data_IF_712197501793
#
_entry.id   IF_712197501793
#
_cell.length_a   1.000
_cell.length_b   1.000
_cell.length_c   1.000
_cell.angle_alpha   90.00
_cell.angle_beta   90.00
_cell.angle_gamma   90.00
#
_symmetry.space_group_name_H-M   'P 1'
#
loop_
_entity.id
_entity.type
_entity.pdbx_description
1 polymer ?
#
# COMPACT_ATOMS: atom_id res chain seq x y z
N UNK A 1 21.06 -0.46 5.49
CA UNK A 1 19.42 -0.56 5.05
C UNK A 1 19.66 -0.12 3.42
N UNK A 2 20.65 0.73 2.80
CA UNK A 2 20.05 1.22 1.54
C UNK A 2 20.81 -0.13 0.34
N UNK A 3 21.88 -0.63 0.77
CA UNK A 3 22.55 -1.80 0.17
C UNK A 3 21.52 -2.85 0.03
N UNK A 4 21.02 -3.71 1.47
CA UNK A 4 20.12 -4.14 1.25
C UNK A 4 18.59 -4.33 0.60
N UNK A 5 17.98 -3.21 0.64
CA UNK A 5 17.06 -3.07 0.11
C UNK A 5 16.74 -2.90 -1.06
N UNK A 6 18.23 -2.02 -1.64
CA UNK A 6 17.73 -1.99 -3.13
C UNK A 6 18.67 -2.34 -3.99
N UNK A 7 20.00 -3.13 -3.23
CA UNK A 7 20.67 -3.72 -4.00
C UNK A 7 20.98 -5.33 -3.76
N UNK A 8 20.67 -5.79 -2.42
CA UNK A 8 20.88 -6.94 -2.49
C UNK A 8 19.39 -7.55 -2.58
N UNK A 9 18.19 -7.52 -2.38
CA UNK A 9 17.27 -7.85 -2.32
C UNK A 9 16.80 -7.97 -4.17
N UNK A 10 17.13 -6.74 -4.95
CA UNK A 10 16.27 -7.08 -6.16
C UNK A 10 17.48 -8.31 -6.95
N UNK A 11 18.47 -8.38 -6.45
CA UNK A 11 19.51 -9.14 -6.99
C UNK A 11 18.16 -10.55 -6.70
N UNK A 12 18.34 -10.76 -5.70
CA UNK A 12 17.77 -12.24 -5.02
C UNK A 12 16.24 -12.43 -6.26
N UNK A 13 15.53 -11.27 -5.73
CA UNK A 13 14.21 -11.43 -6.60
C UNK A 13 14.17 -11.82 -8.07
N UNK A 14 15.79 -11.32 -8.82
CA UNK A 14 15.73 -12.17 -10.00
C UNK A 14 16.23 -13.58 -10.28
N UNK A 15 17.06 -14.26 -8.83
CA UNK A 15 17.82 -15.55 -8.83
C UNK A 15 16.78 -16.38 -8.35
N UNK A 16 15.65 -15.99 -7.60
CA UNK A 16 15.03 -16.37 -6.88
C UNK A 16 13.47 -16.70 -7.42
N UNK A 17 12.74 -18.34 -7.44
CA UNK A 17 11.92 -18.31 -8.66
C UNK A 17 10.62 -17.41 -7.70
N UNK A 18 9.83 -17.41 -8.69
CA UNK A 18 8.38 -16.04 -8.22
C UNK A 18 7.13 -16.94 -7.20
N UNK A 19 6.79 -15.97 -6.38
CA UNK A 19 5.83 -16.98 -5.04
C UNK A 19 4.99 -16.74 -5.76
N UNK A 20 4.38 -17.59 -6.98
CA UNK A 20 3.03 -17.34 -7.83
C UNK A 20 1.91 -18.41 -7.22
N UNK A 21 2.17 -19.14 -6.63
CA UNK A 21 1.20 -20.39 -5.96
C UNK A 21 -0.12 -19.30 -4.98
N UNK A 22 -1.34 -19.54 -5.24
CA UNK A 22 -2.36 -19.24 -4.38
C UNK A 22 -2.58 -20.47 -3.39
N UNK A 23 -3.02 -19.72 -2.07
CA UNK A 23 -3.47 -21.13 -1.56
C UNK A 23 -5.38 -21.67 -1.55
N UNK A 24 -5.34 -23.22 -1.84
CA UNK A 24 -6.13 -23.81 -2.05
C UNK A 24 -7.52 -23.40 -1.11
N UNK A 25 -8.82 -24.08 -1.32
CA UNK A 25 -9.82 -23.52 -0.37
C UNK A 25 -9.27 -24.21 1.21
N UNK A 26 -9.06 -25.46 1.54
CA UNK A 26 -8.37 -25.97 2.50
C UNK A 26 -7.70 -25.20 3.53
N UNK A 27 -6.46 -25.11 2.68
CA UNK A 27 -5.44 -24.21 2.79
C UNK A 27 -5.77 -22.50 3.51
N UNK A 28 -6.77 -22.23 3.08
CA UNK A 28 -7.26 -20.49 3.00
C UNK A 28 -7.95 -20.55 4.41
N UNK A 29 -8.98 -21.84 4.74
CA UNK A 29 -9.89 -21.93 5.63
C UNK A 29 -8.68 -22.14 6.85
N UNK A 30 -7.73 -23.57 6.80
CA UNK A 30 -6.59 -23.39 7.64
C UNK A 30 -5.65 -22.30 8.25
N UNK A 31 -5.11 -21.63 7.41
CA UNK A 31 -4.24 -20.81 7.80
C UNK A 31 -5.16 -18.84 8.41
N UNK A 32 -6.08 -19.04 7.96
CA UNK A 32 -6.84 -17.72 8.31
C UNK A 32 -7.24 -17.99 9.92
N UNK A 33 -7.33 -19.13 10.46
CA UNK A 33 -7.52 -20.04 12.01
C UNK A 33 -6.36 -19.24 12.50
N UNK A 34 -4.95 -19.52 11.63
CA UNK A 34 -3.93 -19.92 12.72
C UNK A 34 -3.37 -18.39 13.51
N UNK A 35 -3.17 -18.97 14.78
CA UNK A 35 -2.81 -17.20 15.33
C UNK A 35 -1.65 -16.85 15.48
N UNK A 36 -0.51 -17.76 14.97
CA UNK A 36 0.46 -17.46 14.62
C UNK A 36 1.52 -16.48 13.34
N UNK A 37 0.20 -16.10 12.41
CA UNK A 37 0.52 -15.52 11.59
C UNK A 37 0.02 -14.50 11.89
N UNK A 38 -0.42 -13.75 13.49
CA UNK A 38 -0.73 -12.36 14.03
C UNK A 38 0.57 -12.26 15.17
N UNK A 39 1.37 -13.33 15.07
CA UNK A 39 2.63 -13.15 16.28
C UNK A 39 3.89 -12.44 15.48
N UNK A 40 4.21 -12.64 13.97
CA UNK A 40 5.13 -12.30 13.13
C UNK A 40 4.49 -10.64 12.89
N UNK A 41 3.77 -9.95 12.95
CA UNK A 41 3.90 -8.86 12.52
C UNK A 41 3.95 -7.83 14.20
N UNK A 42 3.10 -9.11 15.14
CA UNK A 42 3.42 -8.25 16.87
C UNK A 42 4.65 -8.05 17.15
N UNK A 43 5.22 -9.09 16.70
CA UNK A 43 6.65 -9.23 17.44
C UNK A 43 7.63 -7.74 16.69
N UNK A 44 7.34 -7.57 15.30
CA UNK A 44 7.95 -6.15 14.91
C UNK A 44 8.08 -5.15 15.45
N UNK A 45 6.94 -4.93 16.14
CA UNK A 45 6.66 -3.67 17.01
C UNK A 45 7.88 -3.38 17.85
N UNK A 46 8.01 -4.46 18.91
CA UNK A 46 9.32 -4.34 19.80
C UNK A 46 10.64 -4.17 19.23
N UNK A 47 10.80 -4.91 18.27
CA UNK A 47 11.67 -4.78 17.19
C UNK A 47 12.29 -3.69 16.79
N UNK A 48 11.37 -3.10 15.70
CA UNK A 48 11.47 -1.89 15.02
C UNK A 48 11.73 -0.98 16.15
N UNK A 49 10.78 -1.27 17.72
CA UNK A 49 11.72 0.16 18.77
C UNK A 49 12.91 0.20 18.86
N UNK A 50 13.22 -1.28 19.37
CA UNK A 50 14.33 -1.35 20.20
C UNK A 50 15.64 -1.01 18.87
N UNK A 51 15.52 -1.39 17.36
CA UNK A 51 16.34 -0.85 16.54
C UNK A 51 16.41 0.55 16.61
N UNK A 52 15.20 1.31 16.34
CA UNK A 52 15.43 2.62 16.01
C UNK A 52 15.76 3.25 17.54
N UNK A 53 15.62 2.87 18.68
CA UNK A 53 16.24 3.51 19.69
C UNK A 53 17.72 3.27 19.95
N UNK A 54 18.19 1.98 19.75
CA UNK A 54 19.43 1.66 19.49
C UNK A 54 20.13 3.10 18.20
N UNK A 55 19.96 2.83 17.36
CA UNK A 55 20.12 3.40 16.25
C UNK A 55 20.38 5.01 16.78
N UNK A 56 19.42 5.71 17.91
CA UNK A 56 19.37 6.83 17.98
C UNK A 56 20.38 7.24 19.18
N UNK A 57 20.64 6.22 20.43
CA UNK A 57 21.79 5.99 21.14
C UNK A 57 23.55 5.87 20.50
N UNK A 58 23.46 5.01 18.87
CA UNK A 58 24.36 5.08 18.30
C UNK A 58 24.53 6.64 18.06
N UNK A 59 23.66 7.36 17.02
CA UNK A 59 23.71 8.59 16.61
C UNK A 59 23.82 9.81 17.62
N UNK A 60 23.38 9.46 19.35
CA UNK A 60 23.64 10.43 20.35
C UNK A 60 25.00 10.83 20.85
N UNK A 61 25.50 9.37 20.78
CA UNK A 61 26.66 8.91 21.67
C UNK A 61 28.26 9.03 21.03
N UNK A 62 27.92 8.65 19.85
CA UNK A 62 29.21 7.93 19.27
C UNK A 62 29.69 9.22 18.61
N UNK A 63 30.97 9.66 18.40
CA UNK A 63 32.08 10.45 17.65
C UNK A 63 31.75 9.60 16.05
N UNK A 64 30.90 10.33 15.10
CA UNK A 64 30.60 9.99 13.86
C UNK A 64 31.03 10.81 12.70
N UNK A 65 31.36 9.83 11.74
CA UNK A 65 31.53 10.91 10.87
C UNK A 65 30.48 11.24 9.77
N UNK A 66 29.84 12.44 8.99
CA UNK A 66 28.53 13.07 8.79
C UNK A 66 27.67 12.05 7.82
N UNK A 67 28.94 11.37 7.04
CA UNK A 67 28.26 10.53 6.12
C UNK A 67 27.59 8.82 7.25
N UNK A 68 28.42 9.15 8.15
CA UNK A 68 27.67 7.66 9.23
C UNK A 68 26.06 8.07 9.74
N UNK A 69 26.51 9.46 10.06
CA UNK A 69 25.01 9.80 10.90
C UNK A 69 24.06 9.65 9.58
N UNK A 70 24.00 10.24 7.97
CA UNK A 70 23.39 9.98 7.86
C UNK A 70 22.82 8.39 6.73
N UNK A 71 24.01 8.13 6.92
CA UNK A 71 23.69 6.46 6.58
C UNK A 71 23.08 5.48 7.69
N UNK A 72 22.49 5.88 9.20
CA UNK A 72 22.60 5.43 10.20
C UNK A 72 20.79 5.85 10.06
N UNK A 73 20.45 7.12 9.86
CA UNK A 73 19.02 7.99 9.39
C UNK A 73 18.65 7.20 8.62
N UNK A 74 19.00 6.92 6.83
CA UNK A 74 18.46 6.52 5.82
C UNK A 74 18.60 5.42 6.03
N UNK A 75 19.31 4.17 6.95
CA UNK A 75 19.21 2.68 7.26
C UNK A 75 18.05 2.36 7.81
N UNK A 76 17.65 3.39 8.89
CA UNK A 76 16.95 3.06 9.74
C UNK A 76 15.23 3.82 9.34
N UNK A 77 15.40 4.39 8.40
CA UNK A 77 14.16 5.31 7.91
C UNK A 77 13.54 4.19 6.86
N UNK A 78 14.45 3.68 6.10
CA UNK A 78 14.19 2.77 4.93
C UNK A 78 13.71 1.38 5.77
N UNK A 79 13.99 0.93 6.50
CA UNK A 79 13.94 -0.01 7.82
C UNK A 79 12.36 -0.02 7.93
N UNK A 80 12.54 1.44 8.66
CA UNK A 80 11.22 1.43 9.32
C UNK A 80 9.72 1.42 8.04
N UNK A 81 10.48 2.42 7.17
CA UNK A 81 9.32 2.76 6.28
C UNK A 81 8.92 1.19 5.35
N UNK A 82 9.63 0.80 4.82
CA UNK A 82 9.81 -0.70 3.85
C UNK A 82 9.02 -1.93 4.52
N UNK A 83 9.79 -2.01 5.96
CA UNK A 83 9.11 -2.91 6.89
C UNK A 83 8.25 -2.33 7.85
N UNK A 84 8.59 -1.63 8.77
CA UNK A 84 7.43 -0.56 9.64
C UNK A 84 6.01 -0.51 9.51
N UNK A 85 5.86 0.40 8.40
CA UNK A 85 4.85 1.32 7.88
C UNK A 85 3.61 -0.47 7.24
N UNK A 86 4.93 -0.98 6.74
CA UNK A 86 3.69 -2.10 6.06
C UNK A 86 3.43 -3.38 6.88
N UNK A 87 4.28 -3.27 7.90
CA UNK A 87 3.73 -4.09 9.21
C UNK A 87 2.65 -3.45 9.77
N UNK A 88 2.66 -1.75 10.36
CA UNK A 88 1.78 -1.23 10.33
C UNK A 88 -0.14 -1.32 9.51
N UNK A 89 0.63 -1.67 7.90
CA UNK A 89 -0.28 -1.46 6.99
C UNK A 89 -1.22 -2.85 7.39
N UNK A 90 -0.64 -4.31 7.20
CA UNK A 90 -1.34 -5.22 7.73
C UNK A 90 -2.27 -4.73 9.20
N UNK A 91 -1.51 -4.95 9.91
CA UNK A 91 -2.22 -4.18 11.39
C UNK A 91 -3.29 -3.72 11.24
N UNK A 92 -3.62 -2.42 10.91
CA UNK A 92 -4.83 -1.84 11.09
C UNK A 92 -5.94 -1.92 10.10
N UNK A 93 -5.60 -3.00 8.73
CA UNK A 93 -6.97 -3.31 8.54
C UNK A 93 -7.44 -4.71 9.33
N UNK A 94 -7.02 -5.12 10.58
CA UNK A 94 -7.54 -6.14 11.42
C UNK A 94 -8.59 -5.50 12.09
N UNK A 95 -9.62 -6.87 12.43
CA UNK A 95 -11.13 -6.49 13.04
C UNK A 95 -10.65 -6.66 14.32
N UNK A 96 -9.34 -6.64 15.04
CA UNK A 96 -9.05 -6.90 16.31
C UNK A 96 -8.13 -5.57 16.34
N UNK A 97 -8.81 -4.76 18.33
CA UNK A 97 -8.26 -3.94 18.26
C UNK A 97 -6.64 -3.63 18.93
N UNK A 98 -6.50 -4.82 19.21
CA UNK A 98 -5.12 -5.00 19.89
C UNK A 98 -4.00 -4.63 18.53
N UNK A 99 -4.62 -5.29 17.32
CA UNK A 99 -3.80 -5.52 16.33
C UNK A 99 -3.67 -4.08 15.58
N UNK A 100 -4.74 -3.23 15.35
CA UNK A 100 -4.82 -2.33 15.01
C UNK A 100 -4.07 -1.10 15.97
N UNK A 101 -4.10 -1.28 17.52
CA UNK A 101 -3.55 -0.40 18.66
C UNK A 101 -1.74 -0.30 18.25
N UNK A 102 -1.40 -1.51 17.73
CA UNK A 102 0.22 -2.23 17.37
C UNK A 102 0.18 -1.28 16.23
N UNK A 103 -0.27 -1.35 14.80
CA UNK A 103 0.01 -1.01 13.48
C UNK A 103 0.16 1.04 13.76
N UNK A 104 -1.37 1.35 14.56
CA UNK A 104 -0.37 2.87 14.66
C UNK A 104 0.31 3.54 15.86
N UNK A 105 0.65 2.23 16.86
CA UNK A 105 2.35 2.77 17.44
C UNK A 105 3.06 2.81 16.76
N UNK A 106 3.21 1.55 15.61
CA UNK A 106 4.35 2.00 14.64
C UNK A 106 4.13 3.14 13.67
N UNK A 107 2.98 3.47 13.47
CA UNK A 107 3.00 4.75 12.35
C UNK A 107 3.10 6.07 13.24
N UNK A 108 3.16 5.87 14.75
CA UNK A 108 3.37 6.97 15.41
C UNK A 108 5.23 6.90 15.44
N UNK A 109 5.89 5.83 15.80
CA UNK A 109 7.25 5.97 15.39
C UNK A 109 7.83 6.38 13.85
N UNK A 110 7.21 6.83 13.11
CA UNK A 110 7.34 7.27 12.09
C UNK A 110 6.56 8.75 11.62
N UNK A 111 5.93 9.52 12.15
CA UNK A 111 5.22 10.54 12.62
C UNK A 111 4.41 10.52 10.66
N UNK A 112 3.58 9.31 10.67
CA UNK A 112 3.05 9.19 9.99
C UNK A 112 1.54 8.32 10.39
N UNK A 113 1.12 8.49 11.55
CA UNK A 113 -0.06 8.05 12.41
C UNK A 113 -1.62 8.29 11.70
N UNK A 114 -1.69 9.63 10.75
CA UNK A 114 -3.07 9.94 10.16
C UNK A 114 -2.84 9.37 9.67
N UNK A 115 -1.92 8.54 8.16
CA UNK A 115 -2.34 7.49 7.09
C UNK A 115 -3.30 6.52 7.94
N UNK A 116 -3.28 5.69 9.09
CA UNK A 116 -4.07 5.22 9.61
C UNK A 116 -5.67 5.14 9.35
N UNK A 117 -6.04 6.10 9.10
CA UNK A 117 -7.56 6.31 8.76
C UNK A 117 -7.84 6.78 7.56
N UNK A 118 -6.90 7.71 6.92
CA UNK A 118 -7.10 8.06 5.82
C UNK A 118 -7.06 6.79 4.65
N UNK A 119 -6.04 5.70 4.99
CA UNK A 119 -5.65 4.98 4.22
C UNK A 119 -7.04 3.72 4.12
N UNK A 120 -7.40 3.66 5.33
CA UNK A 120 -8.68 2.66 6.01
C UNK A 120 -10.26 3.57 4.89
N UNK A 121 -10.39 4.31 5.40
CA UNK A 121 -11.76 5.09 5.04
C UNK A 121 -12.03 6.13 3.78
N UNK A 122 -10.33 6.40 3.27
CA UNK A 122 -10.14 7.72 2.40
C UNK A 122 -9.62 6.73 1.19
N UNK A 123 -8.37 6.44 1.09
CA UNK A 123 -7.45 5.58 0.13
C UNK A 123 -8.77 4.18 -0.78
N UNK A 124 -8.71 3.23 0.42
CA UNK A 124 -9.44 2.55 0.39
C UNK A 124 -10.54 2.14 -0.55
N UNK A 125 -11.37 3.81 -0.24
CA UNK A 125 -12.53 4.02 -0.88
C UNK A 125 -12.34 4.59 -2.15
N UNK A 126 -11.59 5.50 -2.55
CA UNK A 126 -11.37 6.11 -3.50
C UNK A 126 -10.08 5.97 -4.27
N UNK A 127 -9.57 5.04 -4.33
CA UNK A 127 -8.07 4.15 -4.89
C UNK A 127 -8.83 4.13 -6.44
N UNK A 128 -7.78 4.58 -7.58
CA UNK A 128 -8.05 4.90 -8.84
C UNK A 128 -8.99 5.80 -9.33
N UNK A 129 -9.44 6.64 -8.42
CA UNK A 129 -10.47 7.60 -9.01
C UNK A 129 -9.20 9.31 -8.78
N UNK A 130 -9.91 10.32 -9.49
CA UNK A 130 -9.13 11.76 -9.61
C UNK A 130 -9.29 12.25 -7.88
N UNK A 131 -10.03 12.15 -6.71
CA UNK A 131 -10.03 12.11 -5.83
C UNK A 131 -9.11 11.22 -4.58
N UNK A 132 -8.48 10.38 -4.94
CA UNK A 132 -7.45 9.80 -4.39
C UNK A 132 -6.03 10.63 -4.27
N UNK A 133 -5.43 11.06 -3.29
CA UNK A 133 -3.94 11.66 -2.92
C UNK A 133 -3.37 10.84 -3.28
N UNK A 134 -3.24 9.23 -2.96
CA UNK A 134 -2.27 8.46 -3.01
C UNK A 134 -2.70 7.32 -4.29
N UNK A 135 -3.51 8.12 -5.48
CA UNK A 135 -3.37 7.27 -6.67
C UNK A 135 -2.59 8.57 -7.83
N UNK A 136 -1.74 7.59 -8.55
CA UNK A 136 -0.36 8.14 -8.65
C UNK A 136 -0.90 8.83 -10.20
N UNK A 137 -0.80 9.50 -11.15
CA UNK A 137 -1.52 9.85 -12.31
C UNK A 137 -0.33 9.51 -13.70
N UNK A 138 -0.84 9.11 -14.85
CA UNK A 138 0.00 8.58 -15.71
C UNK A 138 0.61 9.94 -16.37
N UNK A 139 2.03 9.65 -16.66
CA UNK A 139 3.14 10.65 -17.16
C UNK A 139 3.33 11.81 -15.43
N UNK A 140 2.69 11.97 -14.37
CA UNK A 140 3.36 12.35 -13.05
C UNK A 140 4.40 11.74 -12.71
N UNK A 141 5.30 12.71 -12.20
CA UNK A 141 6.42 11.56 -11.65
C UNK A 141 6.52 11.93 -10.20
N UNK A 142 7.65 10.50 -9.53
CA UNK A 142 7.17 10.68 -8.10
C UNK A 142 7.27 11.97 -7.31
N UNK A 143 7.93 12.71 -7.92
CA UNK A 143 8.04 14.22 -6.91
C UNK A 143 6.87 14.87 -6.67
N UNK A 144 6.08 15.22 -7.58
CA UNK A 144 5.26 15.73 -7.89
C UNK A 144 3.74 15.00 -7.12
N UNK A 145 4.64 13.42 -7.54
CA UNK A 145 3.30 12.50 -6.71
C UNK A 145 3.37 12.70 -5.10
N UNK A 146 4.57 12.44 -4.73
CA UNK A 146 4.84 12.76 -3.11
C UNK A 146 4.34 13.92 -2.59
N UNK A 147 4.36 15.18 -3.07
CA UNK A 147 4.24 16.82 -2.07
C UNK A 147 2.20 16.22 -2.64
N UNK A 148 1.88 16.18 -3.31
CA UNK A 148 0.26 15.99 -3.59
C UNK A 148 -0.27 15.21 -2.80
N UNK A 149 0.55 13.66 -2.73
CA UNK A 149 -0.11 12.64 -1.78
C UNK A 149 0.23 12.98 -0.39
N UNK A 150 1.57 13.18 0.37
CA UNK A 150 1.74 13.57 1.71
C UNK A 150 0.45 14.59 2.03
N UNK A 151 0.65 15.69 1.31
CA UNK A 151 -0.19 17.07 1.86
C UNK A 151 -1.98 16.96 1.47
N UNK A 152 -2.27 16.06 0.53
CA UNK A 152 -3.59 15.27 0.41
C UNK A 152 -3.65 14.37 1.23
N UNK A 153 -3.28 13.17 1.64
CA UNK A 153 -3.83 12.10 2.62
C UNK A 153 -3.74 12.82 3.85
N UNK A 154 -3.36 13.85 4.36
CA UNK A 154 -3.35 14.76 5.65
C UNK A 154 -4.64 15.63 5.66
N UNK A 155 -4.85 16.15 4.06
CA UNK A 155 -6.11 16.88 4.28
C UNK A 155 -7.31 16.29 4.46
N UNK A 156 -7.43 15.16 3.81
CA UNK A 156 -8.06 14.23 3.84
C UNK A 156 -8.66 13.47 4.68
N UNK A 157 -7.82 13.06 5.87
CA UNK A 157 -7.91 12.26 7.08
C UNK A 157 -8.59 13.67 7.72
N UNK A 158 -8.47 14.99 8.03
CA UNK A 158 -8.26 16.04 8.67
C UNK A 158 -10.26 16.28 7.95
N UNK A 159 -10.52 16.52 6.52
CA UNK A 159 -12.14 16.01 6.02
C UNK A 159 -13.03 14.96 6.74
N UNK A 160 -12.49 13.89 6.69
CA UNK A 160 -13.04 12.89 7.23
C UNK A 160 -13.33 12.52 8.94
N UNK A 161 -12.39 13.22 9.35
CA UNK A 161 -12.66 13.42 11.01
C UNK A 161 -13.46 14.50 11.26
N UNK A 162 -13.41 15.63 10.74
CA UNK A 162 -14.34 16.71 10.87
C UNK A 162 -15.75 16.25 9.95
N UNK A 163 -16.00 15.67 9.55
CA UNK A 163 -17.69 15.05 9.08
C UNK A 163 -18.17 14.19 10.01
N UNK A 164 -16.97 13.27 10.24
CA UNK A 164 -16.73 12.13 11.41
C UNK A 164 -17.80 12.94 12.73
N UNK A 165 -17.09 14.16 13.12
CA UNK A 165 -17.20 14.58 14.47
C UNK A 165 -18.29 15.68 14.52
N UNK A 166 -18.94 16.25 13.53
CA UNK A 166 -20.01 17.20 13.33
C UNK A 166 -20.83 17.32 14.11
N UNK A 167 -21.24 16.50 14.68
CA UNK A 167 -21.81 16.61 15.62
C UNK A 167 -21.72 16.23 17.20
N UNK A 168 -20.44 16.27 17.46
CA UNK A 168 -19.24 15.75 18.64
C UNK A 168 -19.06 17.11 19.31
N UNK A 169 -19.23 17.45 20.65
CA UNK A 169 -18.70 18.74 21.11
C UNK A 169 -17.71 18.45 22.28
N UNK A 170 -17.17 20.07 22.53
CA UNK A 170 -16.48 19.94 23.99
C UNK A 170 -15.40 18.22 24.00
N UNK A 171 -14.94 18.34 25.11
CA UNK A 171 -13.91 17.79 25.29
C UNK A 171 -13.50 15.98 24.73
N UNK A 172 -15.25 15.27 24.32
CA UNK A 172 -15.13 14.44 23.63
C UNK A 172 -15.01 14.22 22.41
N UNK A 173 -14.95 15.78 21.58
CA UNK A 173 -14.20 15.48 20.56
C UNK A 173 -13.47 15.39 19.91
N UNK A 174 -12.46 16.41 21.21
CA UNK A 174 -10.67 16.31 21.24
C UNK A 174 -10.06 14.74 21.35
N UNK A 175 -10.50 14.15 22.11
CA UNK A 175 -10.25 13.29 22.97
C UNK A 175 -11.02 11.86 21.34
N UNK A 176 -11.79 11.84 20.77
CA UNK A 176 -12.23 11.39 19.66
C UNK A 176 -11.47 11.77 18.73
N UNK A 177 -10.84 12.63 17.96
CA UNK A 177 -10.32 13.08 16.64
C UNK A 177 -9.41 12.41 16.86
N UNK A 178 -9.14 11.12 15.74
CA UNK A 178 -8.33 10.04 15.77
C UNK A 178 -7.23 10.61 14.73
N UNK A 179 -6.90 12.04 13.93
CA UNK A 179 -5.37 12.42 13.28
C UNK A 179 -4.83 13.29 14.77
N UNK A 180 -5.61 13.89 15.52
CA UNK A 180 -5.34 14.70 16.92
C UNK A 180 -4.79 13.69 17.73
N UNK A 181 -5.28 12.53 17.81
CA UNK A 181 -4.43 11.22 18.97
C UNK A 181 -3.32 11.10 17.94
N UNK A 182 -3.49 10.89 16.59
CA UNK A 182 -1.99 10.26 16.09
C UNK A 182 -1.16 11.31 16.24
N UNK A 183 -0.92 12.11 16.06
CA UNK A 183 0.00 13.36 16.32
C UNK A 183 0.28 13.61 17.99
N UNK A 184 -0.23 13.62 18.77
CA UNK A 184 -0.22 13.12 20.52
C UNK A 184 0.88 11.83 20.77
N UNK A 185 0.03 10.88 19.84
CA UNK A 185 1.03 9.24 20.15
C UNK A 185 2.69 9.68 19.57
N UNK A 186 2.86 10.21 18.74
CA UNK A 186 4.01 10.33 18.16
C UNK A 186 4.97 11.28 18.71
N UNK A 187 4.22 12.70 19.26
CA UNK A 187 4.80 13.44 20.43
C UNK A 187 5.45 12.44 21.54
N UNK A 188 4.60 11.39 22.39
CA UNK A 188 4.29 10.92 23.37
C UNK A 188 6.12 9.95 22.81
N UNK A 189 6.01 9.63 21.57
CA UNK A 189 6.93 8.68 21.12
C UNK A 189 8.23 9.28 20.94
N UNK A 190 8.42 10.54 20.96
CA UNK A 190 9.09 11.60 20.16
C UNK A 190 9.98 11.97 21.60
N UNK A 191 8.82 12.07 22.47
CA UNK A 191 9.10 12.52 24.04
C UNK A 191 10.13 11.10 24.44
N UNK A 192 9.72 10.36 24.70
CA UNK A 192 10.72 9.13 25.10
C UNK A 192 12.06 8.91 24.38
N UNK A 193 12.01 8.92 23.23
CA UNK A 193 13.60 9.38 22.75
C UNK A 193 13.92 10.97 23.22
N UNK A 194 13.52 11.72 23.46
CA UNK A 194 14.14 12.78 24.12
C UNK A 194 14.71 12.77 25.33
N UNK A 195 13.79 11.73 26.55
CA UNK A 195 13.81 11.76 27.80
C UNK A 195 15.40 10.97 27.64
N UNK A 196 15.60 10.02 27.20
CA UNK A 196 16.21 9.13 27.24
C UNK A 196 17.94 9.58 26.78
N UNK A 197 17.76 9.91 25.42
CA UNK A 197 18.94 10.09 24.28
C UNK A 197 18.98 11.90 24.22
N UNK A 198 18.42 13.02 24.80
CA UNK A 198 18.39 14.19 24.86
C UNK A 198 17.69 14.55 23.14
N UNK A 199 18.07 15.78 23.11
CA UNK A 199 17.82 16.64 22.09
C UNK A 199 18.57 15.66 20.89
N UNK A 200 19.39 15.18 20.80
CA UNK A 200 20.09 14.03 19.69
C UNK A 200 19.28 12.99 19.41
N UNK A 201 18.52 12.13 20.24
CA UNK A 201 17.52 10.99 19.83
C UNK A 201 16.39 11.83 19.50
N UNK A 202 15.71 13.15 19.72
CA UNK A 202 14.77 14.14 19.17
C UNK A 202 15.06 14.30 17.81
N UNK A 203 16.11 15.06 17.43
CA UNK A 203 16.55 15.26 16.21
C UNK A 203 16.82 13.71 15.25
N UNK A 204 17.28 12.90 15.62
CA UNK A 204 17.25 11.39 15.12
C UNK A 204 15.63 10.79 14.80
N UNK A 205 14.49 10.59 15.37
CA UNK A 205 13.39 10.31 15.04
C UNK A 205 12.96 11.18 14.34
N UNK A 206 12.99 12.43 14.26
CA UNK A 206 12.20 13.51 12.76
C UNK A 206 13.20 13.45 12.03
N UNK A 207 14.61 12.84 11.76
CA UNK A 207 15.28 12.75 10.63
C UNK A 207 15.03 11.31 10.21
N UNK A 208 14.41 10.53 10.62
CA UNK A 208 14.37 9.22 9.99
C UNK A 208 12.80 9.23 9.36
N UNK A 209 12.02 9.63 10.31
CA UNK A 209 10.57 9.86 9.58
C UNK A 209 10.30 10.27 8.20
N UNK A 210 10.48 11.24 7.92
CA UNK A 210 10.51 11.49 6.43
C UNK A 210 10.99 10.30 5.45
N UNK A 211 12.07 9.77 5.95
CA UNK A 211 12.77 8.69 5.00
C UNK A 211 11.88 7.51 4.86
N UNK A 212 11.29 7.47 6.01
CA UNK A 212 10.29 6.34 6.35
C UNK A 212 8.71 6.20 5.90
N UNK A 213 8.09 7.43 5.77
CA UNK A 213 6.82 8.20 4.98
C UNK A 213 7.41 7.99 3.69
N UNK A 214 8.41 8.45 3.27
CA UNK A 214 8.55 8.47 1.81
C UNK A 214 8.78 7.06 1.22
N UNK A 215 9.58 5.85 2.14
CA UNK A 215 9.15 4.70 1.13
C UNK A 215 7.61 4.19 1.32
N UNK A 216 6.79 4.56 1.70
CA UNK A 216 5.21 3.74 2.25
C UNK A 216 4.76 4.92 0.19
N UNK A 217 5.00 6.37 0.40
CA UNK A 217 4.40 6.85 -0.82
C UNK A 217 5.14 6.65 -1.94
N UNK A 218 6.39 6.26 -1.88
CA UNK A 218 7.06 5.61 -3.21
C UNK A 218 6.21 4.35 -3.44
N UNK A 219 5.61 3.06 -2.64
CA UNK A 219 5.23 1.93 -3.19
C UNK A 219 3.33 2.53 -3.71
N UNK A 220 2.93 3.39 -2.85
CA UNK A 220 1.63 3.81 -3.35
C UNK A 220 1.82 4.53 -4.75
N UNK A 221 3.10 5.06 -4.83
CA UNK A 221 3.04 5.76 -6.52
C UNK A 221 3.66 4.43 -7.51
N UNK A 222 4.49 3.46 -7.05
CA UNK A 222 4.46 2.39 -7.81
C UNK A 222 2.62 1.75 -8.22
N UNK A 223 2.63 1.16 -7.19
CA UNK A 223 0.93 0.75 -6.64
C UNK A 223 0.05 1.32 -7.65
N UNK A 224 -0.15 2.25 -7.47
CA UNK A 224 -1.52 3.04 -8.16
C UNK A 224 -1.05 3.65 -10.18
N UNK A 225 0.07 3.35 -10.24
CA UNK A 225 0.83 4.54 -11.71
C UNK A 225 -0.29 4.18 -12.52
N UNK A 226 -1.08 4.97 -12.85
CA UNK A 226 -2.02 5.54 -13.93
C UNK A 226 -3.37 4.40 -14.23
N UNK A 227 -3.83 3.50 -13.20
CA UNK A 227 -4.79 2.58 -13.51
C UNK A 227 -5.84 3.91 -12.85
N UNK A 228 -7.32 3.41 -13.76
CA UNK A 228 -8.15 4.41 -13.20
C UNK A 228 -9.56 3.49 -12.98
N UNK A 229 -10.50 3.74 -12.10
CA UNK A 229 -11.48 3.16 -11.87
C UNK A 229 -12.31 4.32 -12.88
N UNK A 230 -13.49 3.30 -13.84
CA UNK A 230 -14.33 4.27 -14.10
C UNK A 230 -15.57 4.47 -13.83
N UNK A 231 -16.42 6.17 -13.99
CA UNK A 231 -17.37 6.60 -13.09
C UNK A 231 -18.39 5.75 -13.77
N UNK A 232 -19.28 5.11 -12.90
CA UNK A 232 -20.78 4.44 -13.06
C UNK A 232 -21.75 5.73 -14.27
N UNK A 233 -22.23 4.70 -15.19
CA UNK A 233 -23.42 5.31 -16.14
C UNK A 233 -24.67 6.75 -15.16
N UNK A 234 -24.43 6.37 -13.80
CA UNK A 234 -25.30 7.12 -13.45
C UNK A 234 -24.42 7.98 -12.44
N UNK A 235 -23.27 8.23 -12.38
CA UNK A 235 -22.28 9.01 -11.43
C UNK A 235 -22.83 10.39 -11.74
N UNK A 236 -22.75 11.11 -10.01
CA UNK A 236 -22.90 12.08 -10.24
C UNK A 236 -22.35 13.07 -10.68
N UNK A 237 -22.72 14.34 -10.82
CA UNK A 237 -21.77 15.77 -11.37
C UNK A 237 -20.42 16.06 -10.85
N UNK A 238 -19.62 16.18 -11.43
CA UNK A 238 -18.15 16.33 -10.74
C UNK A 238 -18.04 17.29 -9.81
N UNK A 239 -18.85 18.18 -10.03
CA UNK A 239 -19.07 19.71 -8.47
C UNK A 239 -19.60 18.94 -7.57
N UNK A 240 -20.80 18.21 -7.82
CA UNK A 240 -21.06 17.50 -6.43
C UNK A 240 -19.96 16.44 -5.50
N UNK A 241 -19.82 15.52 -6.46
CA UNK A 241 -18.44 14.78 -6.16
C UNK A 241 -17.30 15.56 -5.36
N UNK A 242 -17.37 16.99 -5.98
CA UNK A 242 -15.73 17.60 -5.21
C UNK A 242 -16.37 17.93 -4.52
N UNK A 243 -17.81 18.83 -4.30
CA UNK A 243 -18.25 18.75 -2.97
C UNK A 243 -18.42 18.12 -1.62
N UNK A 244 -18.54 16.77 -2.24
CA UNK A 244 -18.67 15.53 -1.30
C UNK A 244 -17.17 15.34 -0.88
N UNK A 245 -16.05 15.54 -1.71
CA UNK A 245 -14.71 15.38 -1.24
C UNK A 245 -14.06 15.91 0.03
N UNK A 246 -14.55 17.46 -0.51
CA UNK A 246 -14.11 18.48 0.25
C UNK A 246 -14.84 18.66 1.88
N UNK A 247 -15.95 17.94 1.85
CA UNK A 247 -17.11 17.56 2.92
C UNK A 247 -16.48 15.94 3.35
N UNK A 248 -15.41 15.26 2.97
CA UNK A 248 -15.27 14.32 3.53
C UNK A 248 -16.10 12.91 3.56
N UNK A 249 -17.24 13.29 2.64
CA UNK A 249 -17.93 12.10 2.26
C UNK A 249 -17.67 11.33 1.03
N UNK A 250 -16.56 10.76 1.58
CA UNK A 250 -15.58 9.62 0.69
C UNK A 250 -16.96 8.32 -0.23
N UNK A 251 -18.04 8.06 0.55
CA UNK A 251 -18.69 6.98 0.46
C UNK A 251 -19.43 7.30 -0.92
N UNK A 252 -19.60 8.28 -1.07
CA UNK A 252 -21.04 9.32 -1.80
C UNK A 252 -19.61 8.98 -3.43
N UNK A 253 -18.44 9.49 -3.12
CA UNK A 253 -17.47 9.68 -4.34
C UNK A 253 -17.42 7.90 -4.53
N UNK A 254 -16.75 6.97 -3.72
CA UNK A 254 -16.81 5.54 -4.01
C UNK A 254 -18.02 5.00 -4.69
N UNK A 255 -19.61 5.35 -4.53
CA UNK A 255 -20.76 4.68 -5.43
C UNK A 255 -20.72 5.17 -6.30
N UNK A 256 -20.13 6.23 -6.52
CA UNK A 256 -20.20 7.05 -8.44
C UNK A 256 -19.02 6.19 -9.72
N UNK A 257 -18.35 5.66 -9.01
CA UNK A 257 -17.16 5.03 -9.93
C UNK A 257 -17.53 3.15 -9.36
N UNK A 258 -16.71 2.71 -10.77
CA UNK A 258 -17.03 1.06 -10.42
C UNK A 258 -16.59 0.30 -9.10
N UNK A 259 -16.87 -0.84 -8.89
CA UNK A 259 -15.87 -0.97 -7.58
C UNK A 259 -14.93 -1.82 -7.98
N UNK A 260 -13.83 -1.30 -6.67
CA UNK A 260 -12.44 -1.80 -6.65
C UNK A 260 -12.51 -3.10 -6.85
N UNK A 261 -11.35 -3.10 -7.67
CA UNK A 261 -10.77 -4.79 -8.55
C UNK A 261 -9.56 -4.74 -8.49
N UNK A 262 -9.15 -6.58 -8.77
CA UNK A 262 -7.33 -6.62 -8.91
C UNK A 262 -6.91 -5.89 -9.84
N UNK A 263 -7.81 -4.73 -11.05
CA UNK A 263 -7.73 -4.24 -11.97
C UNK A 263 -6.70 -3.25 -11.89
N UNK A 264 -7.27 -2.49 -10.28
CA UNK A 264 -6.95 -1.05 -9.92
C UNK A 264 -6.10 -1.05 -9.51
N UNK A 265 -4.65 -1.76 -9.17
CA UNK A 265 -3.55 -1.95 -8.66
C UNK A 265 -2.68 -2.84 -9.32
N UNK A 266 -0.92 -2.28 -9.21
CA UNK A 266 -0.06 -3.10 -9.78
C UNK A 266 0.95 -4.04 -9.09
N UNK A 267 0.76 -5.48 -9.59
CA UNK A 267 1.00 -6.44 -8.70
C UNK A 267 2.30 -6.94 -9.03
N UNK A 268 2.83 -7.83 -7.79
CA UNK A 268 4.22 -8.50 -8.26
C UNK A 268 4.21 -10.06 -7.60
N UNK A 269 5.09 -10.95 -7.96
CA UNK A 269 5.12 -12.18 -7.73
C UNK A 269 6.73 -12.40 -6.65
N UNK A 270 7.59 -11.48 -6.77
CA UNK A 270 9.07 -11.84 -6.12
C UNK A 270 8.94 -12.42 -4.69
N UNK A 271 9.84 -13.55 -4.45
CA UNK A 271 9.40 -14.48 -3.43
C UNK A 271 10.15 -13.84 -2.54
N UNK A 272 11.22 -13.37 -2.60
CA UNK A 272 11.98 -12.36 -1.40
C UNK A 272 11.28 -11.04 -0.98
N UNK A 273 11.08 -10.07 -2.21
CA UNK A 273 10.21 -9.32 -1.43
C UNK A 273 8.53 -9.45 -0.78
N UNK A 274 8.16 -11.08 -1.49
CA UNK A 274 6.55 -11.40 -0.38
C UNK A 274 7.11 -11.70 0.78
N UNK A 275 8.42 -12.12 0.97
CA UNK A 275 8.35 -12.48 2.89
C UNK A 275 9.08 -11.57 3.58
N UNK A 276 9.40 -10.30 2.84
CA UNK A 276 9.78 -8.98 3.70
C UNK A 276 9.13 -7.98 3.78
N UNK A 277 7.86 -8.09 2.73
CA UNK A 277 6.59 -7.34 2.87
C UNK A 277 5.30 -8.19 3.22
N UNK A 278 5.57 -9.01 3.47
CA UNK A 278 4.06 -9.91 4.17
C UNK A 278 3.29 -9.84 3.22
N UNK A 279 3.41 -10.18 1.77
CA UNK A 279 2.76 -10.00 0.25
C UNK A 279 2.58 -9.14 -0.11
N UNK A 280 2.66 -7.85 0.66
CA UNK A 280 2.03 -6.34 -0.21
C UNK A 280 1.85 -6.88 -1.35
N UNK A 281 3.08 -7.24 -2.51
CA UNK A 281 3.19 -6.92 -3.67
C UNK A 281 1.93 -7.78 -4.49
N UNK A 282 0.94 -9.08 -3.57
CA UNK A 282 0.06 -9.21 -4.23
C UNK A 282 -1.35 -8.00 -4.18
N UNK A 283 -0.75 -6.54 -4.43
CA UNK A 283 -1.33 -5.97 -3.93
C UNK A 283 -2.57 -5.40 -4.61
N UNK A 284 -3.22 -6.53 -5.82
CA UNK A 284 -4.24 -6.07 -6.64
C UNK A 284 -5.52 -7.58 -5.64
N UNK A 285 -4.96 -8.06 -4.90
CA UNK A 285 -6.30 -9.38 -4.05
C UNK A 285 -6.00 -8.13 -2.93
N UNK A 286 -5.13 -7.44 -2.11
CA UNK A 286 -5.59 -6.86 -1.33
C UNK A 286 -6.24 -5.60 -1.45
N UNK A 287 -6.47 -4.93 -2.68
CA UNK A 287 -7.20 -3.82 -2.36
C UNK A 287 -8.40 -4.43 -2.75
N UNK A 288 -8.71 -5.28 -3.43
CA UNK A 288 -10.13 -6.17 -3.73
C UNK A 288 -10.70 -6.89 -2.47
N UNK A 289 -9.72 -7.03 -1.39
CA UNK A 289 -10.27 -8.00 -0.17
C UNK A 289 -9.15 -7.60 0.95
N UNK A 290 -9.24 -6.00 1.47
CA UNK A 290 -8.33 -5.44 1.93
C UNK A 290 -8.55 -6.25 3.45
N UNK A 291 -9.15 -7.02 4.63
CA UNK A 291 -9.26 -7.66 5.45
C UNK A 291 -8.77 -8.87 5.43
N UNK A 292 -8.89 -9.36 3.95
CA UNK A 292 -7.62 -10.92 4.21
C UNK A 292 -6.48 -10.44 4.77
N UNK A 293 -5.71 -11.69 5.56
CA UNK A 293 -4.12 -11.53 5.78
C UNK A 293 -2.93 -12.19 4.84
N UNK A 294 -2.16 -11.40 5.05
CA UNK A 294 -1.35 -11.56 4.32
C UNK A 294 -0.86 -13.05 3.74
N UNK A 295 -0.74 -14.22 5.06
CA UNK A 295 -0.34 -15.62 4.13
C UNK A 295 -1.26 -15.82 3.56
N UNK A 296 -2.51 -15.18 3.37
CA UNK A 296 -3.52 -16.21 2.33
C UNK A 296 -3.80 -14.87 1.38
N UNK A 297 -3.61 -13.67 0.96
CA UNK A 297 -3.35 -12.88 -0.61
C UNK A 297 -3.02 -13.73 -1.70
N UNK A 298 -4.16 -13.33 -2.45
CA UNK A 298 -3.74 -14.38 -4.11
C UNK A 298 -3.07 -13.36 -4.76
N UNK A 299 -2.87 -14.23 -5.91
CA UNK A 299 -2.24 -13.06 -6.99
C UNK A 299 -2.57 -13.84 -7.86
N UNK A 300 -3.24 -12.59 -9.22
CA UNK A 300 -3.30 -12.99 -10.51
C UNK A 300 -3.00 -12.89 -12.19
N UNK A 301 -2.73 -13.75 -12.33
CA UNK A 301 -1.69 -13.07 -14.06
C UNK A 301 -2.38 -12.46 -14.75
N UNK A 302 -4.23 -12.06 -14.51
CA UNK A 302 -4.71 -11.47 -14.80
C UNK A 302 -4.83 -9.64 -14.92
N UNK A 303 -4.34 -9.72 -13.75
CA UNK A 303 -4.22 -7.85 -12.78
C UNK A 303 -2.66 -7.60 -13.42
N UNK A 304 -3.01 -6.07 -13.50
CA UNK A 304 -1.74 -5.55 -14.14
C UNK A 304 -0.39 -5.76 -13.16
N UNK A 305 0.26 -6.34 -14.05
CA UNK A 305 1.80 -6.68 -13.16
C UNK A 305 3.25 -5.35 -13.52
N UNK A 306 3.71 -5.36 -12.27
CA UNK A 306 5.05 -4.73 -12.01
C UNK A 306 6.24 -5.54 -12.66
N UNK A 307 7.50 -4.06 -13.95
CA UNK A 307 8.04 -5.02 -14.23
C UNK A 307 8.75 -5.89 -13.60
N UNK A 308 8.94 -5.72 -12.59
CA UNK A 308 10.07 -6.35 -11.32
C UNK A 308 9.53 -6.01 -9.72
N UNK A 309 10.06 -6.67 -8.71
CA UNK A 309 9.88 -6.50 -7.47
C UNK A 309 9.76 -4.71 -7.37
N UNK A 310 9.41 -4.62 -5.94
CA UNK A 310 9.16 -3.12 -5.31
C UNK A 310 10.25 -2.32 -5.11
N UNK A 311 11.46 -3.06 -4.68
CA UNK A 311 12.54 -2.58 -4.89
C UNK A 311 12.94 -1.88 -5.77
N UNK A 312 13.12 -2.90 -7.30
CA UNK A 312 13.56 -2.11 -8.68
C UNK A 312 12.73 -1.43 -8.83
N UNK A 313 11.24 -1.55 -8.55
CA UNK A 313 10.71 -0.42 -9.45
C UNK A 313 10.23 0.93 -8.48
N UNK A 314 10.96 1.14 -7.37
CA UNK A 314 11.00 2.34 -6.63
C UNK A 314 12.25 2.49 -6.88
N UNK A 315 13.53 1.94 -7.43
CA UNK A 315 14.59 2.83 -7.96
C UNK A 315 14.19 3.28 -9.01
N UNK A 316 13.43 2.87 -10.38
CA UNK A 316 12.88 3.29 -11.56
C UNK A 316 12.17 4.21 -11.40
N UNK A 317 11.36 4.86 -10.76
CA UNK A 317 10.22 5.54 -10.42
C UNK A 317 11.26 6.94 -9.45
N UNK A 318 12.32 7.17 -9.19
CA UNK A 318 13.42 7.92 -8.47
C UNK A 318 13.71 8.79 -10.09
N UNK A 319 14.02 8.15 -11.12
CA UNK A 319 13.92 8.33 -12.51
C UNK A 319 13.25 8.64 -13.22
N UNK A 320 12.61 9.83 -13.58
CA UNK A 320 10.83 9.58 -14.52
C UNK A 320 11.06 9.57 -15.59
N UNK A 321 12.38 9.69 -16.41
CA UNK A 321 12.14 9.39 -17.83
C UNK A 321 12.16 7.53 -18.17
N UNK A 322 13.04 7.32 -16.92
CA UNK A 322 13.42 5.25 -17.30
C UNK A 322 12.08 4.70 -16.23
N UNK A 323 11.24 5.66 -15.72
CA UNK A 323 9.58 4.81 -15.02
C UNK A 323 8.63 5.10 -16.49
N UNK A 324 9.00 6.48 -16.89
CA UNK A 324 7.74 6.72 -17.95
C UNK A 324 8.17 5.66 -19.45
N UNK A 325 9.25 4.89 -19.21
CA UNK A 325 9.43 4.25 -20.62
C UNK A 325 8.89 2.82 -20.41
N UNK A 326 9.57 2.35 -18.92
CA UNK A 326 9.32 1.10 -18.81
C UNK A 326 7.37 1.32 -18.33
N UNK A 327 6.56 1.90 -17.89
CA UNK A 327 5.27 2.06 -17.42
C UNK A 327 4.18 2.47 -18.04
N UNK A 328 4.04 3.17 -19.15
CA UNK A 328 3.41 4.29 -19.67
C UNK A 328 2.54 3.47 -20.87
N UNK A 329 3.65 2.08 -21.58
CA UNK A 329 3.07 1.64 -22.15
C UNK A 329 2.58 0.29 -22.01
N UNK A 330 2.95 -0.11 -20.57
CA UNK A 330 2.21 -1.17 -19.39
C UNK A 330 0.42 -0.99 -19.20
N UNK A 331 0.51 0.51 -18.35
CA UNK A 331 -0.69 1.14 -18.60
C UNK A 331 -1.89 0.91 -19.45
N UNK A 332 -1.14 1.66 -20.81
CA UNK A 332 -1.97 1.49 -22.57
C UNK A 332 -2.61 0.04 -22.12
N UNK A 333 -1.10 -0.87 -22.02
CA UNK A 333 -1.49 -2.39 -22.44
C UNK A 333 -2.60 -2.70 -21.49
N UNK A 334 -2.76 -2.47 -20.15
CA UNK A 334 -3.36 -3.01 -19.07
C UNK A 334 -4.88 -2.29 -19.54
N UNK A 335 -5.10 -1.05 -19.76
CA UNK A 335 -6.27 -0.53 -20.00
C UNK A 335 -6.89 -1.40 -21.36
N UNK A 336 -6.08 -1.83 -22.54
CA UNK A 336 -7.00 -2.73 -23.69
C UNK A 336 -7.04 -3.81 -22.97
N UNK A 337 -6.42 -4.75 -22.33
CA UNK A 337 -6.75 -5.80 -21.89
C UNK A 337 -7.96 -5.68 -20.74
N UNK A 338 -8.39 -4.99 -19.89
CA UNK A 338 -9.44 -4.79 -19.14
C UNK A 338 -10.85 -4.61 -20.34
N UNK A 339 -10.49 -3.88 -21.09
CA UNK A 339 -11.61 -3.90 -22.15
C UNK A 339 -11.87 -5.09 -23.06
N UNK A 340 -11.17 -6.14 -23.36
CA UNK A 340 -11.25 -7.18 -23.68
C UNK A 340 -12.38 -7.98 -22.58
N UNK A 341 -11.14 -8.20 -21.61
CA UNK A 341 -12.45 -8.90 -20.42
C UNK A 341 -13.42 -8.16 -20.16
N UNK A 342 -13.99 -7.43 -20.26
CA UNK A 342 -15.43 -6.58 -20.10
C UNK A 342 -16.17 -7.13 -21.55
N UNK A 343 -15.52 -7.13 -22.20
CA UNK A 343 -16.20 -7.40 -23.95
C UNK A 343 -16.78 -9.14 -23.56
N UNK A 344 -15.71 -9.92 -22.87
CA UNK A 344 -15.53 -11.34 -22.96
C UNK A 344 -16.84 -12.00 -22.06
N UNK A 345 -16.92 -11.15 -20.80
CA UNK A 345 -18.01 -11.56 -19.66
C UNK A 345 -17.29 -12.88 -18.80
N UNK A 346 -15.88 -12.92 -19.35
CA UNK A 346 -14.63 -14.54 -18.74
C UNK A 346 -14.66 -13.80 -17.86
N UNK A 347 -14.72 -14.40 -16.04
CA UNK A 347 -14.42 -14.17 -14.77
C UNK A 347 -12.73 -14.39 -14.59
N UNK A 348 -11.75 -13.78 -14.95
CA UNK A 348 -10.66 -14.02 -14.91
C UNK A 348 -9.65 -13.84 -13.99
N UNK A 349 -10.60 -13.65 -12.71
CA UNK A 349 -10.05 -13.69 -11.70
C UNK A 349 -10.39 -15.04 -10.52
N UNK A 350 -10.74 -16.44 -11.58
CA UNK A 350 -10.92 -17.48 -11.51
C UNK A 350 -9.88 -18.42 -10.75
N UNK A 351 -9.66 -19.47 -10.36
CA UNK A 351 -8.54 -20.67 -10.25
C UNK A 351 -8.78 -20.91 -11.33
N UNK A 352 -9.52 -21.56 -11.99
CA UNK A 352 -9.72 -22.27 -13.38
C UNK A 352 -8.93 -21.46 -14.66
N UNK A 353 -9.23 -19.89 -14.60
CA UNK A 353 -8.61 -18.94 -15.77
C UNK A 353 -7.36 -18.90 -15.33
N UNK A 354 -6.78 -18.80 -13.86
CA UNK A 354 -5.46 -18.86 -13.82
C UNK A 354 -4.67 -19.87 -14.21
N UNK A 355 -5.30 -20.93 -13.90
CA UNK A 355 -4.71 -22.43 -14.50
C UNK A 355 -4.28 -22.15 -16.15
N UNK A 356 -5.71 -22.00 -16.86
CA UNK A 356 -5.53 -22.14 -17.87
C UNK A 356 -4.32 -20.69 -18.39
N UNK A 357 -4.32 -19.78 -17.87
CA UNK A 357 -3.26 -18.63 -18.49
C UNK A 357 -2.18 -19.12 -18.05
N UNK A 358 -1.78 -20.13 -16.86
CA UNK A 358 -0.14 -20.43 -16.57
C UNK A 358 -0.50 -21.69 -17.51
N UNK A 359 -0.96 -22.66 -17.70
CA UNK A 359 -0.39 -23.53 -19.00
C UNK A 359 -0.68 -23.14 -20.32
N UNK A 360 -0.88 -21.95 -20.67
CA UNK A 360 -0.77 -21.59 -22.08
C UNK A 360 0.28 -20.14 -22.07
N UNK A 361 0.77 -19.95 -20.97
CA UNK A 361 1.85 -18.66 -20.61
C UNK A 361 1.54 -17.44 -21.38
N UNK A 362 0.12 -17.16 -21.01
CA UNK A 362 -0.52 -16.21 -21.89
C UNK A 362 -1.94 -16.18 -21.30
N UNK A 363 -2.36 -14.90 -20.52
CA UNK A 363 -3.43 -14.06 -20.05
C UNK A 363 -4.13 -14.06 -21.67
N UNK A 364 -4.07 -13.33 -22.79
CA UNK A 364 -4.87 -13.37 -23.81
C UNK A 364 -5.24 -14.48 -24.49
N UNK A 365 -4.15 -15.56 -24.89
CA UNK A 365 -4.87 -16.90 -25.44
C UNK A 365 -5.68 -17.39 -24.36
N UNK A 366 -5.55 -17.43 -22.94
CA UNK A 366 -6.28 -17.91 -22.04
C UNK A 366 -8.25 -17.75 -22.33
N UNK A 367 -7.71 -15.81 -22.17
CA UNK A 367 -9.05 -15.00 -22.31
C UNK A 367 -9.81 -15.79 -23.86
N UNK A 368 -9.01 -15.62 -25.09
CA UNK A 368 -9.84 -16.20 -26.17
C UNK A 368 -10.52 -17.32 -26.10
N UNK A 369 -9.45 -18.40 -25.61
CA UNK A 369 -9.90 -19.65 -25.77
C UNK A 369 -11.13 -20.04 -24.60
N UNK A 370 -11.05 -19.31 -23.64
CA UNK A 370 -12.96 -19.61 -22.66
C UNK A 370 -13.45 -18.63 -23.21
N UNK A 371 -13.45 -17.33 -24.15
CA UNK A 371 -14.53 -16.70 -24.28
C UNK A 371 -15.00 -17.40 -25.67
N UNK A 372 -14.30 -17.72 -26.20
CA UNK A 372 -15.21 -19.13 -27.72
C UNK A 372 -15.71 -20.26 -27.37
N UNK A 373 -15.28 -21.01 -25.78
CA UNK A 373 -15.80 -22.00 -25.14
C UNK A 373 -17.41 -21.44 -24.06
N UNK A 374 -17.23 -20.28 -23.58
CA UNK A 374 -18.87 -19.47 -23.17
C UNK A 374 -19.59 -19.14 -24.74
N UNK A 375 -19.17 -19.05 -25.67
CA UNK A 375 -20.07 -18.53 -27.14
C UNK A 375 -20.24 -19.64 -27.35
N UNK A 376 -19.91 -20.79 -27.73
CA UNK A 376 -20.35 -22.30 -28.21
C UNK A 376 -21.44 -22.99 -26.72
N UNK A 377 -20.92 -22.99 -25.81
CA UNK A 377 -22.19 -23.06 -24.55
C UNK A 377 -23.45 -22.14 -24.89
N UNK A 378 -23.22 -21.25 -25.16
CA UNK A 378 -24.73 -20.26 -25.53
C UNK A 378 -25.05 -20.45 -26.19
N UNK A 379 -24.64 -21.21 -27.66
CA UNK A 379 -25.42 -21.20 -28.92
C UNK A 379 -25.78 -22.61 -29.00
N UNK A 380 -25.51 -23.87 -27.78
CA UNK A 380 -26.09 -25.01 -27.58
C UNK A 380 -27.39 -25.12 -26.96
N UNK A 381 -27.28 -24.15 -26.26
CA UNK A 381 -28.45 -23.96 -24.96
C UNK A 381 -29.82 -23.03 -26.36
#
# INVERSE_FOLDING_TARGET
>A
GVWFAFGLVPILDVFIEEDSANPSKAQYSRLTQEFKWRLIPALWVPTQYAICWYAAYVYSTSELKIYEYVGIVVSVGILSGAIGINVAHELIHKPSSWERFLGRLLLAGVWYGHWANEHLYGHHRLVSTPYDPATSKLGENFYQFWFRSVTGTWASARAMEARRLRNTQGIERVLSDAVFQSVLSSLAVAYVFYLTLGNSGLVFFFLQAPVAFSMLEAVNYIEHYGLYRKPRANAPAQSVLKKAHDEGNYAMIDGAYETVSPFHSWNAQHTVTNYLLLKLQRHSDHHANASRRYQVLRTFLASPQLPTGYSGCILMALIPPVWFYMMDHRVRGCHERIALVEKSGVNVFSEEFDAEARRLGSVESALAMMTKQQQQQQQRQ
#
